data_IF_694107625779
#
_entry.id   IF_694107625779
#
_cell.length_a   1.000
_cell.length_b   1.000
_cell.length_c   1.000
_cell.angle_alpha   90.00
_cell.angle_beta   90.00
_cell.angle_gamma   90.00
#
_symmetry.space_group_name_H-M   'P 1'
#
loop_
_entity.id
_entity.type
_entity.pdbx_description
1 polymer ?
#
# COMPACT_ATOMS: atom_id res chain seq x y z
N UNK A 1 -2.95 -7.89 -9.92
CA UNK A 1 -2.33 -8.84 -8.85
C UNK A 1 -3.43 -8.97 -7.52
N UNK A 2 -3.55 -9.85 -7.26
CA UNK A 2 -4.24 -9.83 -6.08
C UNK A 2 -3.47 -9.12 -4.66
N UNK A 3 -4.23 -8.69 -3.65
CA UNK A 3 -4.13 -7.96 -2.59
C UNK A 3 -3.35 -8.62 -1.55
N UNK A 4 -1.90 -8.39 -1.18
CA UNK A 4 -1.17 -9.11 -0.15
C UNK A 4 -1.04 -7.75 1.11
N UNK A 5 -0.82 -8.09 2.69
CA UNK A 5 -0.96 -7.56 3.45
C UNK A 5 -2.16 -6.25 3.81
N UNK A 6 -3.27 -6.96 4.08
CA UNK A 6 -4.37 -6.09 4.31
C UNK A 6 -4.15 -6.08 6.08
N UNK A 7 -4.65 -4.64 6.07
CA UNK A 7 -4.73 -3.94 7.72
C UNK A 7 -5.70 -2.75 7.64
N UNK A 8 -6.68 -3.38 8.81
CA UNK A 8 -7.82 -2.08 8.80
C UNK A 8 -7.22 -1.10 10.12
N UNK A 9 -7.00 0.00 9.66
CA UNK A 9 -6.73 1.11 10.74
C UNK A 9 -7.65 2.35 10.82
N UNK A 10 -8.83 2.03 11.61
CA UNK A 10 -9.79 2.92 12.30
C UNK A 10 -10.88 2.85 11.19
N UNK A 11 -11.27 1.73 10.69
CA UNK A 11 -12.23 1.97 9.53
C UNK A 11 -11.45 1.85 8.14
N UNK A 12 -10.21 1.65 7.56
CA UNK A 12 -9.57 2.30 6.36
C UNK A 12 -9.06 1.49 6.26
N UNK A 13 -9.21 0.32 5.19
CA UNK A 13 -8.25 -0.75 4.77
C UNK A 13 -6.87 -0.07 4.17
N UNK A 14 -5.65 -0.62 4.67
CA UNK A 14 -4.68 -0.19 3.57
C UNK A 14 -4.17 -1.68 3.29
N UNK A 15 -3.43 -1.89 2.08
CA UNK A 15 -3.24 -3.16 1.56
C UNK A 15 -1.80 -2.89 0.22
N UNK A 16 -1.02 -3.48 -0.04
CA UNK A 16 -0.21 -3.44 -1.14
C UNK A 16 -1.09 -3.95 -2.25
N UNK A 17 -1.00 -3.56 -3.56
CA UNK A 17 -1.74 -3.80 -4.90
C UNK A 17 -0.72 -3.22 -5.89
N UNK A 18 -1.14 -3.79 -6.83
CA UNK A 18 -0.37 -3.29 -8.26
C UNK A 18 -1.14 -3.47 -9.41
N UNK A 19 -1.73 -1.87 -9.95
CA UNK A 19 -2.92 -1.32 -10.93
C UNK A 19 -2.13 -1.40 -12.59
N UNK A 20 -0.80 -2.23 -12.41
CA UNK A 20 -0.50 -2.20 -14.05
C UNK A 20 0.04 -0.74 -14.23
N UNK A 21 0.39 0.51 -13.75
CA UNK A 21 1.05 1.26 -14.06
C UNK A 21 1.88 1.91 -13.23
N UNK A 22 1.64 1.61 -11.58
CA UNK A 22 2.37 2.48 -10.60
C UNK A 22 3.81 1.52 -10.16
N UNK A 23 3.41 -0.07 -10.54
CA UNK A 23 3.76 -0.98 -10.09
C UNK A 23 2.91 -1.54 -8.27
N UNK A 24 4.14 -1.93 -7.82
CA UNK A 24 3.20 -2.34 -6.30
C UNK A 24 3.11 -1.63 -5.37
N UNK A 25 2.01 -1.14 -4.80
CA UNK A 25 2.13 0.39 -3.74
C UNK A 25 1.33 0.36 -2.60
N UNK A 26 1.36 1.29 -2.05
CA UNK A 26 0.31 1.42 -0.70
C UNK A 26 -1.25 2.04 -0.80
N UNK A 27 -2.13 1.22 -1.05
CA UNK A 27 -3.54 1.44 -1.21
C UNK A 27 -4.57 1.91 -0.18
N UNK A 28 -5.36 2.27 -0.03
CA UNK A 28 -6.17 2.84 0.77
C UNK A 28 -7.78 2.05 0.64
N UNK A 29 -8.76 2.08 1.20
CA UNK A 29 -10.36 1.52 0.72
C UNK A 29 -11.00 2.31 1.95
N UNK A 30 -12.09 2.49 1.55
CA UNK A 30 -13.33 2.74 2.86
C UNK A 30 -14.35 1.46 1.97
N UNK A 31 -14.19 0.57 1.21
CA UNK A 31 -14.96 -0.74 0.88
C UNK A 31 -15.37 -0.12 -0.53
N UNK A 32 -15.55 1.13 -0.74
CA UNK A 32 -16.18 1.48 -2.16
C UNK A 32 -14.89 1.79 -3.42
N UNK A 33 -15.82 2.11 -4.44
CA UNK A 33 -15.04 1.93 -5.76
C UNK A 33 -13.96 3.68 -5.37
N UNK A 34 -15.05 4.55 -5.07
CA UNK A 34 -14.53 5.95 -4.90
C UNK A 34 -13.53 6.03 -3.77
N UNK A 35 -13.98 5.80 -2.42
CA UNK A 35 -13.09 5.54 -1.02
C UNK A 35 -11.49 4.98 -1.68
N UNK A 36 -11.45 4.10 -2.98
CA UNK A 36 -10.22 3.28 -3.36
C UNK A 36 -9.67 4.53 -3.65
N UNK A 37 -8.32 4.20 -2.76
CA UNK A 37 -6.75 5.45 -3.38
C UNK A 37 -5.45 4.95 -3.46
N UNK A 38 -4.82 5.64 -4.64
CA UNK A 38 -3.61 4.94 -3.58
C UNK A 38 -2.61 6.25 -2.75
N UNK A 39 -2.29 5.46 -1.66
CA UNK A 39 -2.00 6.80 -0.23
C UNK A 39 -0.34 6.88 -0.99
N UNK A 40 0.49 6.65 -1.54
CA UNK A 40 1.76 6.92 -1.96
C UNK A 40 2.19 6.06 -3.14
N UNK A 41 3.13 6.71 -4.27
CA UNK A 41 3.70 6.10 -5.09
C UNK A 41 5.24 6.15 -4.27
N UNK A 42 5.44 4.92 -4.00
CA UNK A 42 7.10 5.07 -3.02
C UNK A 42 8.35 4.77 -3.75
N UNK A 43 8.05 3.57 -4.75
CA UNK A 43 9.00 3.15 -6.06
C UNK A 43 8.38 3.75 -7.54
N UNK A 44 8.37 4.29 -8.05
CA UNK A 44 7.44 5.20 -9.06
C UNK A 44 7.93 4.08 -10.26
N UNK A 45 6.80 3.34 -10.44
CA UNK A 45 6.76 2.66 -12.79
C UNK A 45 7.01 1.20 -12.18
N UNK A 46 6.88 0.59 -13.29
CA UNK A 46 6.72 -0.70 -13.23
C UNK A 46 7.40 -1.29 -12.41
N UNK A 47 8.85 -1.26 -12.25
CA UNK A 47 9.95 -1.43 -11.08
C UNK A 47 9.22 -2.13 -10.39
N UNK A 48 8.11 -1.16 -9.57
CA UNK A 48 7.52 -1.17 -8.42
C UNK A 48 7.73 -2.89 -8.01
N UNK A 49 8.59 -3.83 -7.75
CA UNK A 49 8.34 -5.06 -7.36
C UNK A 49 7.90 -5.73 -6.08
N UNK A 50 8.63 -4.80 -4.95
CA UNK A 50 8.87 -4.85 -3.78
C UNK A 50 7.34 -3.48 -2.81
N UNK A 51 6.63 -4.13 -3.08
CA UNK A 51 5.90 -3.39 -2.42
C UNK A 51 5.93 -3.11 -1.03
N UNK A 52 4.76 -2.32 -0.37
CA UNK A 52 4.82 -2.40 0.79
C UNK A 52 4.40 -3.95 1.67
N UNK A 53 5.62 -3.73 2.83
CA UNK A 53 5.56 -4.80 3.75
C UNK A 53 5.41 -4.64 5.42
N UNK A 54 4.99 -6.03 5.72
CA UNK A 54 5.08 -6.07 7.18
C UNK A 54 3.75 -4.93 8.07
N UNK A 55 2.74 -4.62 6.92
CA UNK A 55 1.41 -3.28 7.34
C UNK A 55 0.94 -3.91 8.88
N UNK A 56 0.94 -2.82 9.85
CA UNK A 56 0.81 -2.73 11.13
C UNK A 56 0.19 -1.91 11.90
N UNK A 57 -0.98 -2.05 12.04
CA UNK A 57 -1.57 -1.13 12.80
C UNK A 57 -1.24 -0.47 14.38
N UNK A 58 -0.10 0.45 14.89
CA UNK A 58 0.10 0.61 16.28
C UNK A 58 -1.24 1.81 16.71
N UNK A 59 -2.36 1.24 17.49
CA UNK A 59 -3.03 2.79 17.99
C UNK A 59 -3.47 3.89 16.91
N UNK A 60 -3.87 3.08 15.95
CA UNK A 60 -4.33 3.76 14.87
C UNK A 60 -3.12 4.35 13.75
N UNK A 61 -2.29 4.47 14.05
CA UNK A 61 -1.27 4.67 13.23
C UNK A 61 -0.63 3.64 12.35
N UNK A 62 -0.69 3.52 11.04
CA UNK A 62 -0.12 2.40 10.10
C UNK A 62 1.15 2.20 10.10
N UNK A 63 2.26 1.59 10.33
CA UNK A 63 3.70 1.12 10.28
C UNK A 63 3.71 0.44 8.93
N UNK A 64 4.89 0.22 7.91
CA UNK A 64 5.44 -0.58 7.08
C UNK A 64 6.45 -0.38 6.76
N UNK A 65 7.38 -1.53 5.98
CA UNK A 65 8.57 -0.95 5.51
C UNK A 65 8.26 -1.22 4.00
N UNK A 66 8.80 -0.68 2.64
CA UNK A 66 9.13 -0.30 1.60
C UNK A 66 10.18 0.35 1.46
N UNK A 67 11.04 -0.09 0.16
CA UNK A 67 11.64 0.14 -0.39
C UNK A 67 11.61 1.55 -1.66
N UNK A 68 12.26 2.31 -1.57
CA UNK A 68 11.92 3.69 -2.09
C UNK A 68 13.18 3.88 -3.98
N UNK A 69 14.19 2.45 -3.19
CA UNK A 69 15.35 2.01 -4.07
C UNK A 69 15.89 2.94 -3.98
N UNK A 70 16.04 4.01 -2.79
CA UNK A 70 17.41 4.15 -2.36
C UNK A 70 17.96 4.02 -1.15
N UNK A 71 16.41 4.16 0.07
CA UNK A 71 16.86 3.60 1.34
C UNK A 71 15.72 2.47 2.16
N UNK A 72 16.30 1.40 2.19
CA UNK A 72 15.36 0.52 2.60
C UNK A 72 15.07 0.51 3.91
#
# INVERSE_FOLDING_TARGET
GWPNAITNVSGTLFFSANDGVSGRELWKSDGTSEGTALVADILPGVEGRYGPKYLTNIEGSLFFTADDGIHG
#
